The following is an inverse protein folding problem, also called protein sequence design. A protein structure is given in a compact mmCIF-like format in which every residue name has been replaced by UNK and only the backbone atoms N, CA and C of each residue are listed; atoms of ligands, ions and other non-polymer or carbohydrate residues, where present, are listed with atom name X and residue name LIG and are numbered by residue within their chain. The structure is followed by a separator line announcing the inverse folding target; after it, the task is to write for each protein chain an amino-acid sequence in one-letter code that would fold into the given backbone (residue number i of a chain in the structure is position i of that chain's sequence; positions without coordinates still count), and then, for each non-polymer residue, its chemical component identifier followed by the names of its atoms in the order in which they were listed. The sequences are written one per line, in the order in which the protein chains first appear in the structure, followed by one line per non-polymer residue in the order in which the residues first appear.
data_IF_012145550624
#
_entry.id   IF_012145550624
#
_cell.length_a   1.000
_cell.length_b   1.000
_cell.length_c   1.000
_cell.angle_alpha   90.00
_cell.angle_beta   90.00
_cell.angle_gamma   90.00
#
_symmetry.space_group_name_H-M   'P 1'
#
loop_
_entity.id
_entity.type
_entity.pdbx_description
1 polymer ?
#
# COMPACT_ATOMS: atom_id res chain seq x y z
N UNK A 1 -7.66 39.70 -61.77
CA UNK A 1 -8.90 38.76 -61.92
C UNK A 1 -8.87 37.80 -62.34
N UNK A 2 -9.00 36.76 -61.94
CA UNK A 2 -9.43 35.38 -62.78
C UNK A 2 -10.79 34.93 -62.04
N UNK A 3 -11.60 34.25 -63.13
CA UNK A 3 -13.15 33.93 -62.54
C UNK A 3 -13.61 32.49 -61.70
N UNK A 4 -14.72 32.83 -61.60
CA UNK A 4 -15.35 32.32 -60.37
C UNK A 4 -15.69 30.37 -61.49
N UNK A 5 -15.86 29.59 -60.72
CA UNK A 5 -16.22 28.14 -61.60
C UNK A 5 -17.94 27.61 -61.56
N UNK A 6 -18.28 26.75 -62.13
CA UNK A 6 -20.03 26.80 -62.21
C UNK A 6 -20.48 26.05 -61.09
N UNK A 7 -21.62 26.67 -60.90
CA UNK A 7 -22.59 25.54 -60.17
C UNK A 7 -23.67 24.48 -60.32
N UNK A 8 -23.02 22.89 -60.00
CA UNK A 8 -23.65 22.12 -60.17
C UNK A 8 -25.35 22.03 -59.91
N UNK A 9 -25.80 21.25 -60.89
CA UNK A 9 -27.24 21.22 -60.76
C UNK A 9 -27.94 20.16 -59.58
N UNK A 10 -29.22 20.46 -58.71
CA UNK A 10 -30.01 20.13 -57.78
C UNK A 10 -30.43 18.21 -58.32
N UNK A 11 -30.60 17.03 -57.57
CA UNK A 11 -30.86 16.41 -57.54
C UNK A 11 -32.15 16.46 -57.42
N UNK A 12 -33.37 15.40 -58.17
CA UNK A 12 -35.06 15.63 -57.88
C UNK A 12 -35.16 14.90 -56.92
N UNK A 13 -36.28 15.16 -56.15
CA UNK A 13 -36.97 14.87 -54.90
C UNK A 13 -37.75 13.14 -55.66
N UNK A 14 -37.70 11.91 -55.18
CA UNK A 14 -38.78 10.96 -55.12
C UNK A 14 -40.06 10.66 -54.84
N UNK A 15 -40.71 10.22 -55.04
CA UNK A 15 -41.95 10.26 -55.20
C UNK A 15 -42.51 9.18 -53.86
N UNK A 16 -43.28 9.92 -53.09
CA UNK A 16 -43.56 8.92 -51.66
C UNK A 16 -44.77 7.96 -52.03
N UNK A 17 -44.59 6.66 -52.11
CA UNK A 17 -45.68 5.62 -51.88
C UNK A 17 -46.18 5.63 -50.20
N UNK A 18 -47.43 5.92 -50.09
CA UNK A 18 -48.26 5.54 -48.97
C UNK A 18 -48.39 4.02 -48.63
N UNK A 19 -47.75 3.41 -47.85
CA UNK A 19 -47.73 2.59 -47.19
C UNK A 19 -48.23 2.46 -45.97
N UNK A 20 -49.87 1.82 -45.85
CA UNK A 20 -50.70 1.97 -44.67
C UNK A 20 -50.31 0.93 -43.29
N UNK A 21 -49.10 1.86 -42.43
CA UNK A 21 -49.06 1.01 -41.42
C UNK A 21 -49.69 1.30 -40.03
N UNK A 22 -50.03 0.29 -39.06
CA UNK A 22 -50.98 0.62 -38.29
C UNK A 22 -50.03 1.62 -37.35
N UNK A 23 -51.55 2.10 -36.35
CA UNK A 23 -50.87 3.04 -35.44
C UNK A 23 -50.00 2.67 -34.08
N UNK A 24 -48.86 2.89 -33.84
CA UNK A 24 -47.81 2.91 -32.96
C UNK A 24 -47.86 3.09 -32.16
N UNK A 25 -48.84 2.64 -30.94
CA UNK A 25 -48.92 3.37 -29.29
C UNK A 25 -47.76 3.51 -29.27
N UNK A 26 -46.69 4.41 -28.99
CA UNK A 26 -45.57 4.47 -27.96
C UNK A 26 -45.95 4.55 -26.60
N UNK A 27 -46.25 3.62 -25.54
CA UNK A 27 -46.07 4.08 -24.43
C UNK A 27 -45.19 4.92 -23.84
N UNK A 28 -44.76 5.89 -23.26
CA UNK A 28 -44.00 6.31 -22.51
C UNK A 28 -42.99 5.33 -21.78
N UNK A 29 -41.71 5.49 -22.49
CA UNK A 29 -40.71 5.18 -22.30
C UNK A 29 -40.58 5.08 -19.74
N UNK A 30 -41.01 4.32 -18.89
CA UNK A 30 -40.76 4.16 -17.51
C UNK A 30 -39.07 5.09 -17.43
N UNK A 31 -38.80 6.05 -16.41
CA UNK A 31 -38.00 6.53 -16.26
C UNK A 31 -36.60 5.07 -15.88
N UNK A 32 -35.15 5.17 -16.29
CA UNK A 32 -34.83 4.15 -15.78
C UNK A 32 -34.63 4.13 -14.36
N UNK A 33 -34.60 3.73 -13.67
CA UNK A 33 -34.76 3.57 -12.07
C UNK A 33 -33.25 3.89 -12.02
N UNK A 34 -32.26 4.80 -10.96
CA UNK A 34 -31.27 5.44 -10.60
C UNK A 34 -30.99 4.48 -9.74
N UNK A 35 -29.65 3.76 -10.56
CA UNK A 35 -28.43 2.39 -9.91
C UNK A 35 -28.10 3.19 -8.86
N UNK A 36 -28.45 2.48 -7.51
CA UNK A 36 -28.22 2.79 -6.08
C UNK A 36 -27.02 2.83 -6.13
N UNK A 37 -26.08 3.37 -5.94
CA UNK A 37 -24.71 3.54 -5.13
C UNK A 37 -24.99 2.90 -3.72
N UNK A 38 -24.32 1.64 -3.72
CA UNK A 38 -24.34 1.24 -1.75
C UNK A 38 -23.98 2.03 -1.57
N UNK A 39 -24.31 1.85 0.06
CA UNK A 39 -23.82 3.02 0.95
C UNK A 39 -22.51 2.73 1.48
N UNK A 40 -21.39 3.90 1.59
CA UNK A 40 -20.18 3.47 1.15
C UNK A 40 -19.56 2.86 2.46
N UNK A 41 -20.41 2.39 3.62
CA UNK A 41 -19.64 1.07 4.23
C UNK A 41 -19.98 -0.19 3.66
N UNK A 42 -20.74 -0.14 3.07
CA UNK A 42 -20.89 -1.40 2.28
C UNK A 42 -19.76 -1.71 1.28
N UNK A 43 -19.41 -0.47 0.61
CA UNK A 43 -18.25 -0.83 -0.37
C UNK A 43 -16.89 -0.83 0.47
N UNK A 44 -16.58 -0.37 1.48
CA UNK A 44 -15.56 -0.88 2.37
C UNK A 44 -15.10 -2.06 2.70
N UNK A 45 -16.67 -2.87 3.04
CA UNK A 45 -16.79 -4.12 3.64
C UNK A 45 -16.29 -4.89 2.07
N UNK A 46 -17.02 -4.40 0.94
CA UNK A 46 -16.68 -5.23 -0.02
C UNK A 46 -14.51 -4.85 -0.88
N UNK A 47 -14.47 -3.80 -0.67
CA UNK A 47 -12.90 -3.69 -0.99
C UNK A 47 -12.13 -4.58 0.05
N UNK A 48 -12.26 -4.40 1.58
CA UNK A 48 -11.60 -5.34 2.58
C UNK A 48 -11.73 -6.54 2.34
N UNK A 49 -12.75 -7.22 1.83
CA UNK A 49 -12.82 -8.92 1.38
C UNK A 49 -11.63 -8.69 0.08
N UNK A 50 -12.25 -8.12 -1.12
CA UNK A 50 -11.10 -8.51 -2.36
C UNK A 50 -9.86 -8.08 -1.73
N UNK A 51 -9.71 -7.15 -0.74
CA UNK A 51 -7.88 -7.09 -0.16
C UNK A 51 -7.91 -8.38 0.20
N UNK A 52 -8.73 -8.92 1.27
CA UNK A 52 -8.29 -10.31 2.18
C UNK A 52 -7.84 -11.35 1.07
N UNK A 53 -8.72 -11.53 0.03
CA UNK A 53 -8.75 -12.39 -0.95
C UNK A 53 -7.80 -12.44 -2.01
N UNK A 54 -6.85 -11.27 -2.56
CA UNK A 54 -5.75 -11.22 -2.49
C UNK A 54 -4.75 -11.66 -2.03
N UNK A 55 -4.58 -11.03 -0.91
CA UNK A 55 -3.39 -11.48 0.40
C UNK A 55 -3.78 -12.91 0.55
N UNK A 56 -4.56 -13.81 0.56
CA UNK A 56 -4.85 -15.21 0.91
C UNK A 56 -4.20 -16.03 -0.29
N UNK A 57 -4.22 -15.35 -1.61
CA UNK A 57 -4.08 -16.29 -2.68
C UNK A 57 -3.15 -17.58 -2.52
N UNK A 58 -2.31 -17.92 -1.99
CA UNK A 58 -1.60 -18.48 -1.45
C UNK A 58 -1.46 -19.16 -0.24
N UNK A 59 -2.37 -18.81 0.78
CA UNK A 59 -2.62 -19.37 1.84
C UNK A 59 -4.23 -19.84 2.24
N UNK A 60 -4.55 -21.61 1.68
CA UNK A 60 -5.39 -22.18 1.36
C UNK A 60 -5.99 -22.64 2.39
N UNK A 61 -5.28 -22.49 3.62
CA UNK A 61 -5.85 -22.76 5.09
C UNK A 61 -6.58 -21.53 5.55
N UNK A 62 -6.54 -20.42 4.81
CA UNK A 62 -7.11 -19.34 5.50
C UNK A 62 -8.41 -19.33 4.63
N UNK A 63 -9.54 -18.51 5.45
CA UNK A 63 -10.63 -18.02 4.88
C UNK A 63 -10.60 -16.53 5.00
N UNK A 64 -10.71 -16.13 3.78
CA UNK A 64 -10.40 -14.28 3.76
C UNK A 64 -12.28 -13.90 4.45
N UNK A 65 -13.11 -15.01 4.08
CA UNK A 65 -14.64 -14.58 4.56
C UNK A 65 -14.94 -14.14 5.72
N UNK A 66 -14.33 -14.95 6.78
CA UNK A 66 -13.81 -15.09 8.09
C UNK A 66 -13.79 -13.80 8.76
N UNK A 67 -12.37 -13.28 8.11
CA UNK A 67 -11.54 -12.51 8.70
C UNK A 67 -12.14 -11.49 8.20
N UNK A 68 -12.87 -11.06 7.01
CA UNK A 68 -13.43 -9.53 6.91
C UNK A 68 -15.08 -9.48 7.55
N UNK A 69 -15.89 -10.91 7.59
CA UNK A 69 -16.71 -10.53 8.75
C UNK A 69 -16.37 -10.40 10.29
N UNK A 70 -15.26 -10.85 10.74
CA UNK A 70 -14.81 -10.84 11.99
C UNK A 70 -14.74 -8.61 12.25
N UNK A 71 -14.29 -8.48 10.96
CA UNK A 71 -13.65 -7.12 10.85
C UNK A 71 -15.07 -6.28 11.26
N UNK A 72 -15.70 -6.35 10.06
CA UNK A 72 -17.49 -5.87 9.82
C UNK A 72 -18.33 -5.98 11.41
N UNK A 73 -17.92 -6.88 12.34
CA UNK A 73 -18.71 -6.52 13.06
C UNK A 73 -18.19 -6.33 14.30
N UNK A 74 -16.64 -5.48 14.30
CA UNK A 74 -15.93 -5.05 14.99
C UNK A 74 -16.54 -3.47 14.87
N UNK A 75 -16.88 -3.04 13.94
CA UNK A 75 -16.42 -1.53 13.24
C UNK A 75 -18.00 -0.31 14.33
N UNK A 76 -17.79 0.53 13.85
CA UNK A 76 -18.40 1.33 14.43
C UNK A 76 -19.22 2.05 13.17
N UNK A 77 -20.15 3.02 13.28
CA UNK A 77 -20.39 3.74 12.53
C UNK A 77 -19.66 4.93 12.15
N UNK A 78 -18.97 4.93 10.75
CA UNK A 78 -18.30 5.86 10.43
C UNK A 78 -16.39 5.60 10.41
N UNK A 79 -16.39 3.98 10.45
CA UNK A 79 -15.20 3.55 10.58
C UNK A 79 -14.82 3.35 9.08
N UNK A 80 -13.42 3.99 9.02
CA UNK A 80 -12.67 4.07 7.24
C UNK A 80 -11.79 3.11 7.24
N UNK A 81 -11.01 3.06 6.00
CA UNK A 81 -10.37 1.51 6.05
C UNK A 81 -8.89 1.35 6.45
N UNK A 82 -8.83 2.21 7.09
CA UNK A 82 -7.48 2.09 7.53
C UNK A 82 -7.90 1.41 9.32
N UNK A 83 -9.20 1.94 9.44
CA UNK A 83 -9.68 0.94 10.94
C UNK A 83 -10.30 -0.19 10.75
N UNK A 84 -10.70 -0.20 9.60
CA UNK A 84 -11.38 -1.71 9.34
C UNK A 84 -9.94 -2.70 8.33
N UNK A 85 -8.88 -2.08 8.36
CA UNK A 85 -7.60 -3.02 8.38
C UNK A 85 -6.98 -3.63 9.61
N UNK A 86 -6.97 -2.60 10.43
CA UNK A 86 -6.85 -2.83 11.54
C UNK A 86 -7.44 -3.93 12.29
N UNK A 87 -9.24 -3.49 12.32
CA UNK A 87 -10.24 -5.05 13.13
C UNK A 87 -9.39 -6.07 12.30
N UNK A 88 -9.28 -6.31 11.12
CA UNK A 88 -8.90 -7.50 10.05
C UNK A 88 -7.51 -7.86 10.45
N UNK A 89 -6.45 -7.48 11.18
CA UNK A 89 -5.18 -7.71 11.04
C UNK A 89 -5.46 -8.14 12.49
N UNK A 90 -6.07 -7.64 13.19
CA UNK A 90 -6.73 -8.16 14.72
C UNK A 90 -7.16 -9.66 14.99
N UNK A 91 -8.29 -9.52 13.96
CA UNK A 91 -8.94 -11.01 13.74
C UNK A 91 -8.31 -12.18 13.07
N UNK A 92 -7.52 -11.77 12.11
CA UNK A 92 -6.50 -12.45 11.81
C UNK A 92 -5.55 -13.12 12.65
N UNK A 93 -5.21 -12.24 13.29
CA UNK A 93 -3.93 -12.55 14.32
C UNK A 93 -4.86 -13.53 15.49
N UNK A 94 -6.08 -13.46 16.25
CA UNK A 94 -6.80 -14.07 16.51
C UNK A 94 -6.92 -15.52 16.45
N UNK A 95 -6.54 -15.77 15.25
CA UNK A 95 -7.12 -16.96 14.62
C UNK A 95 -5.28 -17.94 14.53
N UNK A 96 -4.59 -17.64 14.85
CA UNK A 96 -3.50 -17.53 14.52
C UNK A 96 -3.03 -19.50 15.36
N UNK A 97 -3.35 -19.32 16.27
CA UNK A 97 -3.89 -20.67 17.47
C UNK A 97 -4.24 -21.71 16.27
N UNK A 98 -5.01 -21.30 16.40
CA UNK A 98 -6.02 -22.21 15.30
C UNK A 98 -5.61 -22.95 13.93
N UNK A 99 -5.31 -21.71 13.53
CA UNK A 99 -4.39 -22.09 11.90
C UNK A 99 -3.37 -20.98 11.70
N UNK A 100 -1.78 -21.55 11.51
CA UNK A 100 -0.88 -20.96 11.66
C UNK A 100 -0.90 -20.10 10.22
N UNK A 101 -1.55 -20.15 9.15
CA UNK A 101 -1.18 -19.69 7.75
C UNK A 101 -1.92 -18.08 7.74
N UNK A 102 -2.79 -18.38 9.19
CA UNK A 102 -3.39 -16.79 9.63
C UNK A 102 -1.72 -15.36 9.82
N UNK A 103 -0.57 -16.40 10.30
CA UNK A 103 0.02 -15.47 10.60
C UNK A 103 0.78 -14.53 9.38
N UNK A 104 0.44 -15.01 8.46
CA UNK A 104 1.22 -14.94 7.04
C UNK A 104 -0.09 -13.66 6.51
N UNK A 105 -1.12 -13.78 6.86
CA UNK A 105 -2.18 -13.08 6.55
C UNK A 105 -2.08 -11.35 7.39
N UNK A 106 -2.07 -11.97 8.70
CA UNK A 106 -2.02 -10.70 9.17
C UNK A 106 -0.40 -10.08 9.67
N UNK A 107 0.33 -11.06 9.12
CA UNK A 107 1.87 -9.82 9.07
C UNK A 107 1.50 -8.97 7.29
N UNK A 108 1.15 -9.47 6.07
CA UNK A 108 0.39 -8.21 4.79
C UNK A 108 0.14 -7.87 5.44
N UNK A 109 -1.21 -7.69 6.17
CA UNK A 109 -2.50 -6.72 6.71
C UNK A 109 -1.40 -5.71 7.50
N UNK A 110 -0.69 -5.99 8.55
CA UNK A 110 0.24 -4.64 9.59
C UNK A 110 1.06 -4.60 8.48
N UNK A 111 1.70 -5.04 7.28
CA UNK A 111 2.63 -4.69 6.39
C UNK A 111 2.55 -3.30 5.70
N UNK A 112 1.01 -3.27 5.30
CA UNK A 112 0.12 -2.48 4.85
C UNK A 112 -0.51 -1.16 5.76
N UNK A 113 -0.35 -1.54 6.84
CA UNK A 113 -0.93 -0.47 7.65
C UNK A 113 0.27 0.43 8.27
N UNK A 114 1.64 -0.11 8.20
CA UNK A 114 2.67 0.49 8.52
C UNK A 114 3.36 1.34 7.47
N UNK A 115 3.28 0.84 5.91
CA UNK A 115 3.29 1.40 4.84
C UNK A 115 2.36 2.89 4.52
N UNK A 116 1.53 2.55 4.83
CA UNK A 116 0.46 3.94 4.87
C UNK A 116 0.46 4.95 5.93
N UNK A 117 0.69 4.29 7.58
CA UNK A 117 1.04 5.20 8.54
C UNK A 117 2.69 5.66 8.41
N UNK A 118 3.60 5.37 7.49
CA UNK A 118 4.97 5.71 6.78
C UNK A 118 4.73 6.92 5.76
N UNK A 119 3.53 6.52 4.43
CA UNK A 119 3.11 7.49 3.86
C UNK A 119 3.04 8.67 4.20
N UNK A 120 2.07 8.37 5.09
CA UNK A 120 0.93 9.84 5.71
C UNK A 120 2.10 10.38 6.64
N UNK A 121 3.37 10.41 6.86
CA UNK A 121 4.67 10.93 7.40
C UNK A 121 5.50 11.64 6.21
N UNK A 122 4.82 11.38 5.02
CA UNK A 122 5.94 11.72 3.22
C UNK A 122 6.42 10.81 3.34
N UNK A 123 6.80 9.50 3.68
CA UNK A 123 7.87 8.22 3.42
C UNK A 123 6.99 7.53 2.39
N UNK A 124 7.73 8.72 0.88
CA UNK A 124 7.63 6.95 -0.15
C UNK A 124 8.86 6.91 -0.62
N UNK A 125 10.04 6.98 0.03
CA UNK A 125 11.02 5.84 -0.72
C UNK A 125 12.18 6.03 0.76
N UNK A 126 13.05 5.37 0.88
CA UNK A 126 14.03 4.91 1.80
C UNK A 126 14.91 6.38 2.24
N UNK A 127 15.33 7.00 0.83
CA UNK A 127 15.89 8.36 1.65
C UNK A 127 15.35 9.34 1.52
N UNK A 128 13.33 9.51 1.58
CA UNK A 128 12.59 10.40 1.91
C UNK A 128 12.61 9.93 3.63
N UNK A 129 12.40 8.60 4.00
CA UNK A 129 12.23 7.88 5.59
C UNK A 129 13.76 8.94 6.23
N UNK A 130 14.89 8.50 5.98
CA UNK A 130 15.98 9.32 6.10
C UNK A 130 15.97 10.89 6.47
N UNK A 131 15.19 11.19 5.13
CA UNK A 131 15.33 12.89 5.48
C UNK A 131 14.19 13.37 6.51
N UNK A 132 13.20 12.70 6.61
CA UNK A 132 12.09 12.71 7.98
C UNK A 132 13.13 12.76 9.00
N UNK A 133 13.34 11.83 9.49
CA UNK A 133 14.18 11.04 10.87
C UNK A 133 14.92 11.89 10.70
N UNK A 134 15.96 12.73 10.26
CA UNK A 134 17.03 13.52 10.34
C UNK A 134 16.51 15.24 10.66
N UNK A 135 15.58 15.40 9.99
CA UNK A 135 14.88 16.79 10.20
C UNK A 135 14.00 16.72 11.82
N UNK A 136 13.65 15.54 11.96
CA UNK A 136 13.07 15.63 13.42
C UNK A 136 13.74 14.95 14.47
N UNK A 137 15.21 14.83 14.27
CA UNK A 137 16.68 14.57 15.44
C UNK A 137 16.53 13.34 15.10
N UNK A 138 15.86 12.51 14.52
CA UNK A 138 16.30 10.59 14.85
C UNK A 138 17.05 10.39 14.56
N UNK A 139 17.82 10.80 13.30
CA UNK A 139 18.76 10.22 12.91
C UNK A 139 19.96 11.57 12.83
N UNK A 140 21.50 11.11 12.99
CA UNK A 140 22.65 12.27 13.08
C UNK A 140 23.21 12.26 11.46
N UNK A 141 23.76 13.23 11.46
CA UNK A 141 24.24 13.92 9.95
C UNK A 141 24.84 13.23 8.97
N UNK A 142 25.32 12.44 9.65
CA UNK A 142 26.91 11.38 9.42
C UNK A 142 25.99 9.95 8.26
N UNK A 143 24.86 9.65 9.16
CA UNK A 143 24.05 8.25 8.44
C UNK A 143 23.24 9.45 7.09
N UNK A 144 22.60 10.66 7.33
CA UNK A 144 21.84 10.85 6.60
C UNK A 144 23.10 11.88 5.43
N UNK A 145 24.08 12.12 5.79
CA UNK A 145 24.76 12.44 4.56
C UNK A 145 25.45 10.98 3.82
N UNK A 146 25.73 9.90 4.21
CA UNK A 146 25.86 8.89 3.80
C UNK A 146 24.70 8.71 2.87
N UNK A 147 23.40 8.32 3.42
CA UNK A 147 22.57 8.63 2.24
C UNK A 147 22.08 8.95 1.23
N UNK A 148 22.46 10.31 1.73
CA UNK A 148 21.95 11.36 0.74
C UNK A 148 22.96 11.17 -0.57
N UNK A 149 24.77 11.08 -0.41
CA UNK A 149 25.61 10.32 -1.44
C UNK A 149 25.15 9.47 -1.90
N UNK A 150 24.40 8.47 -1.42
CA UNK A 150 24.08 7.05 -2.33
C UNK A 150 22.73 6.87 -2.30
N UNK A 151 21.75 7.99 -2.43
CA UNK A 151 20.40 8.06 -2.69
C UNK A 151 19.82 6.70 -3.82
N UNK A 152 20.37 7.21 -5.19
CA UNK A 152 19.76 6.38 -5.81
C UNK A 152 20.15 4.83 -5.97
N UNK A 153 21.35 4.58 -5.47
CA UNK A 153 21.86 2.99 -4.84
C UNK A 153 20.89 2.24 -4.14
N UNK A 154 20.84 3.36 -2.72
CA UNK A 154 20.01 2.79 -2.10
C UNK A 154 18.39 2.51 -1.65
N UNK A 155 18.06 3.47 -2.59
CA UNK A 155 16.59 3.53 -2.87
C UNK A 155 16.45 2.51 -3.60
N UNK A 156 17.13 1.58 -4.53
CA UNK A 156 17.15 0.71 -5.61
C UNK A 156 17.61 -0.57 -4.66
N UNK A 157 17.83 -0.67 -3.97
CA UNK A 157 18.21 -1.70 -2.86
C UNK A 157 16.71 -2.50 -2.55
N UNK A 158 16.20 -1.80 -2.01
CA UNK A 158 14.15 -1.76 -1.54
C UNK A 158 13.52 -2.70 -1.92
N UNK A 159 13.44 -3.80 -1.22
CA UNK A 159 12.67 -4.94 -1.96
C UNK A 159 11.15 -5.33 -0.94
N UNK A 160 10.63 -4.79 -1.09
CA UNK A 160 9.31 -4.20 -0.56
C UNK A 160 8.75 -5.86 -0.24
N UNK A 161 8.88 -6.73 -1.24
CA UNK A 161 8.54 -8.27 -1.15
C UNK A 161 9.12 -8.90 -0.40
N UNK A 162 10.40 -8.79 0.49
CA UNK A 162 11.32 -9.13 1.71
C UNK A 162 10.10 -9.19 2.89
N UNK A 163 9.55 -8.53 3.23
CA UNK A 163 8.48 -8.13 4.10
C UNK A 163 7.30 -9.35 3.99
N UNK A 164 7.16 -10.24 3.36
CA UNK A 164 6.07 -11.62 3.27
C UNK A 164 6.76 -12.55 3.88
N UNK A 165 8.36 -12.01 4.31
CA UNK A 165 9.00 -13.02 5.01
C UNK A 165 8.90 -13.36 6.73
N UNK A 166 7.68 -11.93 7.44
CA UNK A 166 7.84 -11.95 8.82
C UNK A 166 6.81 -12.99 8.71
N UNK A 167 6.67 -13.70 9.65
CA UNK A 167 5.41 -13.80 10.72
C UNK A 167 4.87 -12.63 11.43
N UNK A 168 3.62 -12.50 11.90
CA UNK A 168 3.12 -11.36 12.60
C UNK A 168 3.50 -10.89 13.68
N UNK A 169 4.05 -12.19 14.74
CA UNK A 169 4.68 -11.57 15.95
C UNK A 169 6.11 -10.81 15.72
N UNK A 170 6.51 -11.33 14.86
CA UNK A 170 8.01 -10.87 14.22
C UNK A 170 8.00 -9.35 13.92
N UNK A 171 7.35 -9.48 13.10
CA UNK A 171 6.46 -8.03 12.31
C UNK A 171 6.13 -6.78 13.61
N UNK A 172 5.47 -7.54 14.26
CA UNK A 172 4.54 -6.54 15.13
C UNK A 172 5.52 -6.36 16.62
N UNK A 173 6.64 -7.17 16.42
CA UNK A 173 7.98 -6.79 17.62
C UNK A 173 8.91 -5.35 16.82
N UNK A 174 8.43 -5.38 15.68
CA UNK A 174 9.57 -4.66 14.88
C UNK A 174 9.13 -3.20 14.73
N UNK A 175 7.47 -3.02 14.21
CA UNK A 175 6.16 -2.28 14.77
C UNK A 175 7.01 -1.67 16.03
N UNK A 176 6.32 -2.01 17.11
CA UNK A 176 6.25 -1.63 18.41
C UNK A 176 7.41 -1.38 18.92
N UNK A 177 8.56 -1.52 18.68
CA UNK A 177 10.37 -1.55 19.56
C UNK A 177 11.09 -1.14 18.75
N UNK A 178 10.83 -0.81 17.17
CA UNK A 178 12.40 -0.13 16.56
C UNK A 178 12.00 0.24 15.11
N UNK A 179 10.57 0.25 14.88
CA UNK A 179 10.65 1.30 13.89
C UNK A 179 10.53 2.89 14.44
N UNK A 180 11.59 3.47 13.55
CA UNK A 180 11.30 5.40 14.03
C UNK A 180 10.09 5.72 14.38
N UNK A 181 9.49 6.67 14.91
CA UNK A 181 8.24 7.70 15.06
C UNK A 181 8.44 9.04 15.30
N UNK A 182 8.02 9.69 14.29
CA UNK A 182 7.53 10.88 14.44
C UNK A 182 7.75 11.54 15.91
N UNK A 183 7.95 12.47 16.59
CA UNK A 183 7.95 12.89 17.83
C UNK A 183 6.66 13.29 18.14
N UNK A 184 5.92 14.32 17.43
CA UNK A 184 4.32 14.88 17.47
C UNK A 184 3.65 13.38 17.29
N UNK A 185 3.29 13.49 15.45
CA UNK A 185 2.13 12.35 15.72
C UNK A 185 2.52 11.42 16.20
N UNK A 186 3.66 10.72 16.81
CA UNK A 186 3.66 9.07 17.14
C UNK A 186 3.64 7.88 16.14
N UNK A 187 3.25 8.70 14.75
CA UNK A 187 3.21 7.67 13.92
C UNK A 187 4.66 7.15 13.34
N UNK A 188 4.85 6.42 13.01
CA UNK A 188 5.94 5.98 12.45
C UNK A 188 6.76 6.33 11.12
N UNK A 189 7.94 6.45 10.87
CA UNK A 189 8.43 7.32 9.65
C UNK A 189 9.13 6.39 9.14
N UNK A 190 9.12 4.79 8.95
CA UNK A 190 10.11 4.01 8.17
C UNK A 190 9.34 2.52 7.91
N UNK A 191 9.46 2.00 7.49
CA UNK A 191 8.88 0.76 6.63
C UNK A 191 9.75 -0.42 7.60
N UNK A 192 9.48 -1.51 7.36
CA UNK A 192 10.53 -2.90 7.92
C UNK A 192 11.68 -2.59 6.88
N UNK A 193 11.83 -2.75 5.76
CA UNK A 193 12.76 -2.48 5.18
C UNK A 193 13.46 -1.18 5.13
N UNK A 194 13.14 -0.10 5.01
CA UNK A 194 13.61 1.11 5.58
C UNK A 194 14.46 0.80 7.11
N UNK A 195 13.74 0.22 8.03
CA UNK A 195 14.26 0.16 9.24
C UNK A 195 15.94 -0.53 9.14
N UNK A 196 15.99 -1.86 8.05
CA UNK A 196 17.03 -2.67 8.08
C UNK A 196 17.78 -1.90 7.54
N UNK A 197 17.75 -1.06 6.37
CA UNK A 197 18.75 -0.29 6.06
C UNK A 197 19.21 0.98 6.18
N UNK A 198 18.66 1.51 7.17
CA UNK A 198 18.80 2.61 8.22
C UNK A 198 19.79 1.89 8.84
N UNK A 199 19.24 0.56 9.67
CA UNK A 199 20.96 0.29 10.56
C UNK A 199 21.84 -0.22 10.03
N UNK A 200 21.99 -0.97 8.97
CA UNK A 200 23.25 -0.85 8.12
C UNK A 200 23.56 -0.01 7.91
N UNK A 201 23.40 1.22 7.25
CA UNK A 201 23.45 3.11 7.04
C UNK A 201 24.35 3.05 8.22
N UNK A 202 23.62 3.06 9.23
CA UNK A 202 24.31 4.01 10.78
C UNK A 202 25.41 3.05 11.03
N UNK A 203 25.85 1.78 10.74
CA UNK A 203 27.19 1.19 10.66
C UNK A 203 28.20 1.42 9.55
N UNK A 204 27.91 2.24 9.10
CA UNK A 204 29.17 2.30 7.70
C UNK A 204 30.13 2.82 8.06
N UNK A 205 30.98 3.01 8.29
CA UNK A 205 32.70 3.66 9.07
C UNK A 205 32.97 4.93 7.96
N UNK A 206 32.19 4.93 6.96
CA UNK A 206 33.02 6.46 5.97
C UNK A 206 31.62 6.34 4.85
N UNK A 207 32.16 7.40 3.92
CA UNK A 207 31.25 7.52 2.78
C UNK A 207 31.81 6.78 1.78
N UNK A 208 32.86 6.71 1.41
CA UNK A 208 33.54 5.23 0.40
C UNK A 208 32.42 4.63 -0.06
N UNK A 209 32.84 3.95 -1.09
CA UNK A 209 31.86 2.78 -2.08
C UNK A 209 32.26 1.33 -1.76
N UNK A 210 33.57 1.31 -0.72
CA UNK A 210 33.67 0.44 0.02
C UNK A 210 32.80 0.03 1.43
N UNK A 211 32.30 1.38 2.15
CA UNK A 211 31.41 1.27 2.90
C UNK A 211 30.06 0.85 2.19
N UNK A 212 29.45 1.16 1.04
CA UNK A 212 28.50 1.49 0.72
C UNK A 212 28.32 -0.32 0.00
N UNK A 213 29.69 -0.79 -0.56
CA UNK A 213 29.11 -2.43 -0.52
C UNK A 213 29.12 -3.42 0.72
N UNK A 214 29.25 -2.79 1.74
CA UNK A 214 29.30 -3.76 3.13
C UNK A 214 27.87 -3.46 3.66
N UNK A 215 27.81 -2.40 3.43
CA UNK A 215 25.75 -1.55 4.08
C UNK A 215 25.00 -2.79 2.78
N UNK A 216 25.35 -2.95 1.58
CA UNK A 216 24.74 -3.64 0.76
C UNK A 216 24.57 -5.26 1.01
N UNK A 217 25.80 -5.44 1.75
CA UNK A 217 25.61 -6.93 2.31
C UNK A 217 24.95 -7.29 3.15
N UNK A 218 25.28 -5.96 4.08
CA UNK A 218 24.44 -6.40 5.79
C UNK A 218 22.92 -6.17 5.45
N UNK A 219 22.54 -4.89 4.81
CA UNK A 219 21.18 -5.26 4.55
C UNK A 219 20.68 -6.25 3.79
N UNK A 220 21.38 -6.58 3.17
CA UNK A 220 21.07 -8.08 2.06
C UNK A 220 20.90 -9.45 3.12
N UNK A 221 21.77 -9.52 3.78
CA UNK A 221 21.59 -10.71 5.49
C UNK A 221 20.03 -10.07 5.91
N UNK A 222 19.94 -8.94 6.41
CA UNK A 222 19.15 -8.59 7.80
C UNK A 222 17.84 -8.38 6.60
N UNK A 223 17.43 -7.82 5.56
CA UNK A 223 16.42 -8.33 5.20
C UNK A 223 15.76 -9.16 4.38
N UNK A 224 16.30 -10.20 4.22
CA UNK A 224 16.18 -12.20 4.26
C UNK A 224 16.27 -12.62 5.10
N UNK A 225 16.14 -12.03 6.37
CA UNK A 225 16.03 -12.17 8.13
C UNK A 225 17.27 -13.30 8.23
N UNK A 226 18.06 -13.81 7.40
CA UNK A 226 19.61 -14.34 7.61
C UNK A 226 20.31 -14.54 8.68
N UNK A 227 20.45 -12.81 8.89
CA UNK A 227 20.94 -12.77 9.98
C UNK A 227 20.61 -11.61 10.99
N UNK A 228 20.29 -11.34 12.60
CA UNK A 228 20.05 -10.29 12.66
C UNK A 228 20.88 -9.70 14.03
N UNK A 229 21.40 -8.71 14.05
CA UNK A 229 22.59 -8.08 15.30
C UNK A 229 21.43 -7.71 16.36
N UNK A 230 22.34 -8.13 17.50
CA UNK A 230 21.63 -7.96 18.97
C UNK A 230 20.72 -6.82 19.05
N UNK A 231 19.52 -6.60 20.23
CA UNK A 231 18.72 -6.18 20.20
C UNK A 231 19.64 -4.68 20.55
N UNK A 232 20.62 -3.54 21.32
CA UNK A 232 21.58 -2.78 21.52
C UNK A 232 22.02 -2.48 19.87
N UNK A 233 22.13 -2.96 19.18
CA UNK A 233 22.35 -2.74 17.73
C UNK A 233 21.52 -2.38 16.66
N UNK A 234 20.48 -3.02 17.02
CA UNK A 234 19.20 -2.11 16.42
C UNK A 234 18.68 -1.07 17.39
N UNK A 235 19.05 -0.35 17.73
CA UNK A 235 18.39 0.69 18.61
C UNK A 235 19.42 1.90 18.40
N UNK A 236 20.96 1.51 17.89
CA UNK A 236 21.57 2.38 17.72
C UNK A 236 21.05 4.12 16.86
N UNK A 237 21.06 5.03 17.82
CA UNK A 237 20.84 6.30 17.35
C UNK A 237 22.08 7.18 16.53
N UNK A 238 22.06 7.03 15.03
CA UNK A 238 22.86 7.07 14.57
C UNK A 238 22.62 8.04 13.31
#
# INVERSE_FOLDING_TARGET
MPARPPVAPRPRRPTAERGSYPPVTIAPSAPAEPVSVPPAADQAGTALLRTLTDLTADLPATDPGRVAAAALRGRHPGSDAAELRGLATEAAAGLIGDEPEYSRLAARLLTRAIADEAAGQGVESFTASIAVGHREGLIADTTAEFVRIHAARLDALIDTGRDDRFGYFGLRTVHSRYLLRHPTTRQVTETAQHFFLRVACGLAEDTSTRALAEVEALYGLMSRLDYLPSSPTLFLPL
#
